data_IF_742824525316
#
_entry.id   IF_742824525316
#
_cell.length_a   1.000
_cell.length_b   1.000
_cell.length_c   1.000
_cell.angle_alpha   90.00
_cell.angle_beta   90.00
_cell.angle_gamma   90.00
#
_symmetry.space_group_name_H-M   'P 1'
#
loop_
_entity.id
_entity.type
_entity.pdbx_description
1 polymer ?
#
# COMPACT_ATOMS: atom_id res chain seq x y z
N UNK A 1 -82.16 11.40 -72.36
CA UNK A 1 -80.59 10.79 -72.57
C UNK A 1 -79.62 11.60 -72.10
N UNK A 2 -79.02 11.39 -70.75
CA UNK A 2 -78.35 10.06 -70.13
C UNK A 2 -77.05 10.12 -69.69
N UNK A 3 -77.13 9.79 -68.27
CA UNK A 3 -76.19 9.62 -67.28
C UNK A 3 -74.99 10.51 -67.11
N UNK A 4 -73.88 11.00 -66.37
CA UNK A 4 -74.57 10.42 -64.46
C UNK A 4 -73.04 11.02 -64.15
N UNK A 5 -73.35 10.63 -62.60
CA UNK A 5 -72.56 10.53 -61.49
C UNK A 5 -70.86 9.83 -61.72
N UNK A 6 -69.51 10.55 -61.25
CA UNK A 6 -68.64 9.84 -60.86
C UNK A 6 -67.51 10.31 -60.13
N UNK A 7 -67.54 9.83 -58.78
CA UNK A 7 -66.65 10.34 -57.82
C UNK A 7 -65.13 10.48 -58.18
N UNK A 8 -64.17 11.01 -57.94
CA UNK A 8 -62.82 10.88 -58.00
C UNK A 8 -62.19 11.67 -56.36
N UNK A 9 -61.63 10.52 -56.19
CA UNK A 9 -60.69 10.77 -54.58
C UNK A 9 -59.21 10.62 -55.36
N UNK A 10 -58.32 11.71 -54.56
CA UNK A 10 -56.86 11.88 -54.34
C UNK A 10 -56.45 12.63 -53.46
N UNK A 11 -56.02 12.78 -52.32
CA UNK A 11 -54.80 11.57 -52.27
C UNK A 11 -54.07 12.89 -50.87
N UNK A 12 -54.37 12.44 -49.70
CA UNK A 12 -53.68 13.61 -49.01
C UNK A 12 -52.11 12.82 -48.82
N UNK A 13 -51.30 13.25 -49.80
CA UNK A 13 -49.73 13.32 -49.21
C UNK A 13 -49.39 13.62 -48.61
N UNK A 14 -49.27 12.31 -47.40
CA UNK A 14 -48.34 12.38 -45.81
C UNK A 14 -46.74 12.82 -46.30
N UNK A 15 -46.44 13.44 -46.04
CA UNK A 15 -44.96 13.92 -45.87
C UNK A 15 -44.41 13.03 -44.84
N UNK A 16 -43.49 11.27 -45.32
CA UNK A 16 -42.92 11.27 -44.39
C UNK A 16 -42.00 11.69 -44.09
N UNK A 17 -41.80 12.17 -42.84
CA UNK A 17 -40.25 12.32 -41.87
C UNK A 17 -39.72 11.03 -42.00
N UNK A 18 -38.78 10.99 -43.47
CA UNK A 18 -37.26 9.98 -43.13
C UNK A 18 -36.64 10.73 -41.52
N UNK A 19 -36.73 9.85 -40.63
CA UNK A 19 -36.04 9.81 -39.75
C UNK A 19 -34.68 9.55 -40.19
N UNK A 20 -34.20 9.73 -40.14
CA UNK A 20 -31.80 9.67 -40.56
C UNK A 20 -32.50 8.98 -39.26
N UNK A 21 -32.21 7.29 -39.29
CA UNK A 21 -31.53 6.52 -38.27
C UNK A 21 -30.14 6.58 -38.09
N UNK A 22 -29.51 7.68 -37.21
CA UNK A 22 -28.61 7.27 -36.73
C UNK A 22 -28.22 5.76 -36.53
N UNK A 23 -27.20 5.47 -37.23
CA UNK A 23 -26.87 4.51 -37.19
C UNK A 23 -25.89 4.60 -35.38
N UNK A 24 -26.28 4.03 -34.30
CA UNK A 24 -25.71 3.93 -32.98
C UNK A 24 -25.07 2.83 -33.43
N UNK A 25 -23.92 3.07 -34.03
CA UNK A 25 -22.59 1.60 -33.64
C UNK A 25 -22.78 1.49 -32.67
N UNK A 26 -23.46 0.21 -31.97
CA UNK A 26 -23.29 -1.05 -30.56
C UNK A 26 -22.00 -0.37 -30.49
N UNK A 27 -21.84 0.50 -29.01
CA UNK A 27 -20.70 1.02 -28.43
C UNK A 27 -20.05 0.01 -27.95
N UNK A 28 -18.62 -0.46 -28.45
CA UNK A 28 -18.28 -1.37 -27.98
C UNK A 28 -18.26 -1.70 -26.47
N UNK A 29 -18.62 -3.26 -25.59
CA UNK A 29 -18.43 -3.45 -24.42
C UNK A 29 -16.91 -2.67 -23.95
N UNK A 30 -17.30 -2.64 -22.28
CA UNK A 30 -16.16 -1.55 -21.29
C UNK A 30 -15.03 -2.83 -21.81
N UNK A 31 -13.73 -2.16 -21.87
CA UNK A 31 -12.60 -3.24 -22.23
C UNK A 31 -12.28 -3.97 -20.56
N UNK A 32 -11.57 -4.41 -20.43
CA UNK A 32 -11.23 -5.05 -19.17
C UNK A 32 -10.65 -4.36 -18.39
N UNK A 33 -11.06 -4.32 -16.85
CA UNK A 33 -10.91 -3.25 -15.84
C UNK A 33 -9.08 -2.91 -15.77
N UNK A 34 -8.91 -1.79 -15.71
CA UNK A 34 -7.17 -1.96 -15.34
C UNK A 34 -7.22 -1.97 -14.05
N UNK A 35 -6.28 -2.97 -13.58
CA UNK A 35 -5.79 -3.42 -12.12
C UNK A 35 -4.51 -3.24 -12.17
N UNK A 36 -4.33 -2.85 -11.30
CA UNK A 36 -2.38 -2.88 -10.18
C UNK A 36 -2.14 -4.37 -10.59
N UNK A 37 -0.92 -4.67 -11.15
CA UNK A 37 -0.84 -6.24 -10.06
C UNK A 37 -0.69 -6.02 -9.25
N UNK A 38 -1.32 -7.39 -8.45
CA UNK A 38 -1.14 -7.95 -6.33
C UNK A 38 -0.25 -7.34 -6.06
N UNK A 39 0.76 -7.60 -6.55
CA UNK A 39 2.70 -7.99 -6.16
C UNK A 39 2.80 -6.17 -5.89
N UNK A 40 2.01 -5.66 -6.84
CA UNK A 40 2.86 -4.19 -6.63
C UNK A 40 1.95 -2.62 -6.06
N UNK A 41 0.76 -3.46 -5.52
CA UNK A 41 -0.15 -3.19 -4.38
C UNK A 41 0.24 -2.74 -3.03
N UNK A 42 0.69 -1.39 -2.83
CA UNK A 42 0.98 -1.22 -1.53
C UNK A 42 0.19 -1.11 -0.53
N UNK A 43 -0.69 -0.07 -0.90
CA UNK A 43 -1.93 0.26 0.17
C UNK A 43 -3.27 0.08 -0.60
N UNK A 44 -4.56 -0.61 0.28
CA UNK A 44 -6.03 -0.11 -0.13
C UNK A 44 -6.74 0.69 0.24
N UNK A 45 -7.02 1.69 0.19
CA UNK A 45 -8.00 2.41 1.14
C UNK A 45 -9.48 3.17 0.19
N UNK A 46 -10.47 2.30 1.14
CA UNK A 46 -12.10 2.32 0.83
C UNK A 46 -12.27 3.81 1.56
N UNK A 47 -13.29 4.33 1.15
CA UNK A 47 -14.08 5.36 1.40
C UNK A 47 -15.81 5.03 0.93
N UNK A 48 -16.41 5.32 2.06
CA UNK A 48 -17.68 5.73 2.34
C UNK A 48 -18.70 5.86 3.47
N UNK A 49 -19.33 7.83 2.54
CA UNK A 49 -20.14 8.31 3.70
C UNK A 49 -18.80 8.85 4.52
N UNK A 50 -17.85 9.29 4.09
CA UNK A 50 -16.85 9.64 5.27
C UNK A 50 -16.45 8.78 6.04
N UNK A 51 -16.56 7.36 6.31
CA UNK A 51 -15.44 6.87 6.82
C UNK A 51 -14.54 5.86 5.48
N UNK A 52 -13.35 5.59 6.19
CA UNK A 52 -12.37 5.47 5.88
C UNK A 52 -11.88 3.76 6.39
N UNK A 53 -11.32 2.92 5.32
CA UNK A 53 -10.81 1.84 6.31
C UNK A 53 -9.79 1.37 5.19
N UNK A 54 -8.72 1.36 5.52
CA UNK A 54 -7.35 0.51 5.25
C UNK A 54 -7.07 -0.60 4.68
N UNK A 55 -7.17 -1.33 3.72
CA UNK A 55 -6.93 -2.91 3.48
C UNK A 55 -5.50 -3.32 3.00
N UNK A 56 -4.66 -3.09 3.95
CA UNK A 56 -3.30 -3.25 4.29
C UNK A 56 -2.88 -5.03 3.78
N UNK A 57 -3.68 -5.85 4.02
CA UNK A 57 -2.53 -7.55 4.24
C UNK A 57 -3.04 -7.99 2.76
N UNK A 58 -1.94 -8.87 2.12
CA UNK A 58 -2.12 -9.32 1.43
C UNK A 58 -3.48 -10.24 0.69
N UNK A 59 -3.56 -11.16 1.79
CA UNK A 59 -5.09 -12.07 1.48
C UNK A 59 -6.39 -11.51 1.32
N UNK A 60 -6.62 -9.81 1.88
CA UNK A 60 -7.69 -9.05 1.66
C UNK A 60 -7.47 -8.61 0.38
N UNK A 61 -6.48 -7.71 -0.13
CA UNK A 61 -6.07 -7.05 -1.54
C UNK A 61 -5.80 -8.27 -2.56
N UNK A 62 -5.41 -9.90 -2.38
CA UNK A 62 -5.89 -10.71 -2.95
C UNK A 62 -7.59 -10.65 -3.56
N UNK A 63 -7.55 -10.92 -2.24
CA UNK A 63 -9.63 -11.38 -2.49
C UNK A 63 -9.84 -10.00 -3.09
N UNK A 64 -9.74 -8.81 -2.61
CA UNK A 64 -10.73 -8.16 -3.43
C UNK A 64 -9.89 -7.85 -5.05
N UNK A 65 -8.63 -7.78 -4.96
CA UNK A 65 -7.84 -7.77 -6.64
C UNK A 65 -9.03 -8.89 -7.28
N UNK A 66 -9.36 -10.38 -6.76
CA UNK A 66 -10.02 -11.46 -7.79
C UNK A 66 -11.12 -11.30 -7.99
N UNK A 67 -11.84 -11.00 -6.82
CA UNK A 67 -13.72 -10.09 -7.10
C UNK A 67 -14.12 -9.08 -8.16
N UNK A 68 -12.51 -8.12 -8.05
CA UNK A 68 -12.58 -6.79 -9.29
C UNK A 68 -11.97 -7.35 -10.70
N UNK A 69 -11.42 -8.37 -10.73
CA UNK A 69 -10.74 -9.05 -11.94
C UNK A 69 -12.19 -10.00 -12.67
N UNK A 70 -13.11 -10.36 -11.94
CA UNK A 70 -14.24 -11.25 -12.04
C UNK A 70 -15.45 -10.34 -12.65
N UNK A 71 -15.18 -9.04 -12.73
CA UNK A 71 -16.38 -7.84 -13.71
C UNK A 71 -17.11 -8.20 -14.47
N UNK A 72 -17.90 -8.24 -14.71
CA UNK A 72 -18.18 -8.25 -16.62
C UNK A 72 -18.39 -6.46 -16.97
N UNK A 73 -17.99 -6.09 -17.99
CA UNK A 73 -18.05 -4.63 -19.32
C UNK A 73 -19.26 -4.97 -19.39
N UNK A 74 -19.76 -3.75 -18.77
CA UNK A 74 -21.26 -3.31 -19.74
C UNK A 74 -21.16 -2.55 -20.80
N UNK A 75 -22.36 -1.83 -21.68
CA UNK A 75 -22.23 -0.92 -22.86
C UNK A 75 -22.10 0.46 -22.36
N UNK A 76 -21.99 0.84 -21.22
CA UNK A 76 -22.14 1.89 -20.70
C UNK A 76 -20.75 2.06 -21.00
N UNK A 77 -20.43 3.86 -20.97
CA UNK A 77 -19.54 5.04 -20.87
C UNK A 77 -18.84 5.44 -19.21
N UNK A 78 -17.87 5.32 -19.05
CA UNK A 78 -17.35 6.45 -17.96
C UNK A 78 -16.79 7.73 -18.90
N UNK A 79 -17.46 8.55 -18.57
CA UNK A 79 -16.68 9.98 -19.41
C UNK A 79 -16.59 10.82 -17.86
N UNK A 80 -17.07 10.70 -17.30
CA UNK A 80 -16.25 11.63 -16.03
C UNK A 80 -15.82 11.15 -14.59
N UNK A 81 -14.62 12.09 -14.14
CA UNK A 81 -13.81 11.82 -12.56
C UNK A 81 -14.54 10.90 -12.09
N UNK A 82 -15.73 11.17 -11.30
CA UNK A 82 -16.51 10.19 -9.81
C UNK A 82 -18.23 9.93 -10.82
N UNK A 83 -18.57 8.96 -10.08
CA UNK A 83 -19.84 8.54 -10.52
C UNK A 83 -21.42 9.31 -10.43
N UNK A 84 -22.28 9.29 -11.69
CA UNK A 84 -23.37 10.01 -11.45
C UNK A 84 -24.37 9.30 -10.55
N UNK A 85 -24.00 9.02 -9.42
CA UNK A 85 -24.89 8.29 -8.40
C UNK A 85 -25.13 9.52 -6.68
N UNK A 86 -26.25 9.20 -6.32
CA UNK A 86 -26.45 9.83 -4.99
C UNK A 86 -25.29 9.79 -4.02
N UNK A 87 -24.81 8.31 -4.15
CA UNK A 87 -23.67 8.08 -2.76
C UNK A 87 -23.17 6.51 -3.52
N UNK A 88 -21.89 6.57 -3.24
CA UNK A 88 -20.83 5.80 -4.01
C UNK A 88 -19.70 5.30 -3.01
N UNK A 89 -19.20 3.82 -2.71
CA UNK A 89 -17.47 4.14 -2.42
C UNK A 89 -16.78 4.43 -2.99
N UNK A 90 -15.56 4.52 -2.53
CA UNK A 90 -14.20 5.35 -3.35
C UNK A 90 -13.69 3.75 -2.66
N UNK A 91 -12.82 3.37 -3.71
CA UNK A 91 -11.65 2.32 -3.46
C UNK A 91 -10.64 2.90 -4.29
N UNK A 92 -9.15 2.88 -3.53
CA UNK A 92 -8.17 3.63 -3.81
C UNK A 92 -6.80 2.50 -3.69
N UNK A 93 -6.16 2.51 -4.46
CA UNK A 93 -4.88 1.45 -4.81
C UNK A 93 -3.74 2.37 -4.98
N UNK A 94 -2.75 2.12 -3.76
CA UNK A 94 -1.36 2.65 -4.00
C UNK A 94 -0.79 1.52 -4.50
N UNK A 95 -0.05 2.11 -5.62
CA UNK A 95 1.13 1.01 -6.01
C UNK A 95 2.49 1.32 -5.39
N UNK A 96 3.46 0.21 -5.82
CA UNK A 96 4.79 0.58 -5.26
C UNK A 96 5.43 1.84 -5.57
N UNK A 97 5.07 2.50 -6.83
CA UNK A 97 5.60 3.58 -7.80
C UNK A 97 4.72 4.87 -7.22
N UNK A 98 3.70 4.41 -6.14
CA UNK A 98 3.41 6.00 -6.04
C UNK A 98 1.89 6.02 -6.64
N UNK A 99 1.89 5.45 -7.83
CA UNK A 99 0.37 5.17 -8.91
C UNK A 99 -0.97 4.71 -7.98
N UNK A 100 -2.04 6.14 -8.32
CA UNK A 100 -3.11 5.77 -7.65
C UNK A 100 -3.86 5.44 -8.47
N UNK A 101 -4.74 3.89 -8.46
CA UNK A 101 -5.67 3.41 -9.36
C UNK A 101 -7.29 3.83 -8.44
N UNK A 102 -7.95 4.83 -8.72
CA UNK A 102 -9.03 4.73 -8.47
C UNK A 102 -10.73 4.08 -8.98
N UNK A 103 -11.03 3.67 -8.25
CA UNK A 103 -12.20 2.83 -8.54
C UNK A 103 -13.36 3.07 -7.74
N UNK A 104 -14.79 3.42 -8.12
CA UNK A 104 -16.14 3.51 -7.75
C UNK A 104 -17.26 2.13 -7.69
N UNK A 105 -17.73 1.90 -6.70
CA UNK A 105 -18.97 1.15 -6.29
C UNK A 105 -20.27 1.49 -5.90
N UNK A 106 -21.59 1.46 -6.80
CA UNK A 106 -22.62 2.46 -6.18
C UNK A 106 -23.90 1.38 -6.98
N UNK A 107 -24.54 1.40 -5.98
CA UNK A 107 -25.76 1.60 -6.93
C UNK A 107 -26.99 2.57 -7.80
N UNK A 108 -27.36 2.21 -8.61
CA UNK A 108 -28.84 3.20 -9.18
C UNK A 108 -29.60 2.65 -9.79
N UNK A 109 -31.02 2.75 -9.55
CA UNK A 109 -32.21 2.23 -9.89
C UNK A 109 -32.58 0.45 -9.51
N UNK A 110 -31.45 0.47 -8.20
CA UNK A 110 -31.82 -1.19 -7.47
C UNK A 110 -30.61 -2.24 -8.06
N UNK A 111 -29.14 -1.67 -8.99
CA UNK A 111 -28.74 -2.54 -10.02
C UNK A 111 -27.43 -1.66 -9.21
N UNK A 112 -26.46 -2.70 -8.94
CA UNK A 112 -25.04 -2.14 -8.64
C UNK A 112 -23.96 -2.01 -9.87
N UNK A 113 -22.74 -1.45 -10.11
CA UNK A 113 -22.20 -0.76 -10.44
C UNK A 113 -20.49 -0.41 -10.16
N UNK A 114 -19.89 -0.86 -11.36
CA UNK A 114 -18.62 -0.43 -10.59
C UNK A 114 -17.73 0.58 -11.76
N UNK A 115 -17.40 1.74 -11.35
CA UNK A 115 -16.87 2.06 -12.58
C UNK A 115 -15.46 2.82 -12.07
N UNK A 116 -14.62 3.10 -13.16
CA UNK A 116 -13.35 3.10 -13.70
C UNK A 116 -13.42 4.57 -14.47
N UNK A 117 -12.89 5.74 -14.33
CA UNK A 117 -12.78 6.74 -14.75
C UNK A 117 -12.33 6.47 -16.05
N UNK A 118 -13.10 7.15 -17.37
CA UNK A 118 -12.84 7.49 -18.70
C UNK A 118 -11.60 5.56 -18.81
N UNK A 119 -12.14 4.68 -18.48
CA UNK A 119 -12.26 3.23 -18.86
C UNK A 119 -13.17 2.59 -18.71
N UNK A 120 -14.21 2.54 -17.78
CA UNK A 120 -15.57 1.79 -18.25
C UNK A 120 -16.00 1.67 -17.10
N UNK A 121 -17.61 1.03 -17.15
CA UNK A 121 -18.78 0.52 -16.26
C UNK A 121 -19.24 -0.75 -16.26
N UNK A 122 -18.68 -1.41 -15.09
CA UNK A 122 -18.66 -3.11 -15.27
C UNK A 122 -20.04 -3.18 -14.17
N UNK A 123 -20.85 -4.62 -14.29
CA UNK A 123 -21.51 -5.06 -13.20
C UNK A 123 -20.46 -5.83 -12.00
N UNK A 124 -20.40 -5.49 -10.86
CA UNK A 124 -20.20 -6.12 -9.75
C UNK A 124 -20.26 -7.18 -9.80
N UNK A 125 -19.03 -8.10 -9.21
CA UNK A 125 -19.32 -9.83 -8.84
C UNK A 125 -20.03 -10.12 -7.31
N UNK A 126 -20.87 -10.41 -7.30
CA UNK A 126 -21.65 -10.82 -6.21
C UNK A 126 -21.28 -10.34 -4.88
N UNK A 127 -20.03 -10.68 -4.63
CA UNK A 127 -19.55 -10.61 -3.29
C UNK A 127 -18.73 -9.31 -3.29
N UNK A 128 -18.78 -8.30 -3.96
CA UNK A 128 -17.96 -7.40 -3.53
C UNK A 128 -18.83 -6.64 -2.92
N UNK A 129 -20.14 -6.09 -2.63
CA UNK A 129 -20.77 -5.09 -1.88
C UNK A 129 -20.38 -5.82 -0.58
N UNK A 130 -20.99 -6.87 -0.14
CA UNK A 130 -20.74 -7.76 1.30
C UNK A 130 -19.16 -7.41 1.59
N UNK A 131 -18.12 -7.56 0.84
CA UNK A 131 -16.78 -7.28 1.19
C UNK A 131 -16.31 -6.23 1.36
N UNK A 132 -16.54 -5.07 0.94
CA UNK A 132 -17.12 -3.50 0.99
C UNK A 132 -17.76 -3.12 2.08
N UNK A 133 -18.79 -3.79 2.34
CA UNK A 133 -19.61 -3.65 3.62
C UNK A 133 -18.60 -4.64 5.27
N UNK A 134 -17.93 -5.23 4.95
CA UNK A 134 -17.19 -5.82 6.10
C UNK A 134 -16.12 -4.86 6.28
N UNK A 135 -15.22 -4.32 5.34
CA UNK A 135 -14.09 -3.71 5.37
C UNK A 135 -14.70 -2.41 5.93
N UNK A 136 -15.40 -1.92 5.51
CA UNK A 136 -16.51 -0.33 6.54
C UNK A 136 -16.78 -0.66 7.65
N UNK A 137 -17.36 -1.66 7.96
CA UNK A 137 -17.98 -2.26 8.83
C UNK A 137 -17.20 -2.59 10.77
N UNK A 138 -15.67 -3.20 10.02
CA UNK A 138 -14.79 -3.03 11.13
C UNK A 138 -14.49 -1.97 11.76
N UNK A 139 -14.45 -0.74 11.18
CA UNK A 139 -14.37 0.69 11.66
C UNK A 139 -12.67 1.09 12.28
N UNK A 140 -12.15 -0.14 12.87
CA UNK A 140 -11.01 -0.45 13.46
C UNK A 140 -10.22 -0.62 11.82
N UNK A 141 -8.74 -0.03 11.61
CA UNK A 141 -8.28 0.09 10.93
C UNK A 141 -7.85 -1.81 10.87
N UNK A 142 -7.80 -2.94 10.45
CA UNK A 142 -7.79 -3.57 10.43
C UNK A 142 -5.65 -3.55 10.92
N UNK A 143 -5.28 -4.33 12.06
CA UNK A 143 -3.98 -4.43 12.35
C UNK A 143 -2.97 -5.00 11.25
N UNK A 144 -2.78 -4.26 10.15
CA UNK A 144 -2.32 -4.41 8.79
C UNK A 144 -1.00 -5.14 9.29
N UNK A 145 -0.70 -6.27 8.66
CA UNK A 145 0.70 -7.11 8.74
C UNK A 145 1.61 -5.73 7.57
N UNK A 146 2.15 -5.56 8.86
CA UNK A 146 3.06 -4.70 8.22
C UNK A 146 4.31 -5.04 7.02
N UNK A 147 4.49 -4.70 6.43
CA UNK A 147 5.47 -4.61 5.17
C UNK A 147 6.41 -5.71 6.01
N UNK A 148 7.26 -6.84 5.52
CA UNK A 148 8.30 -7.52 6.59
C UNK A 148 9.54 -6.24 6.14
N UNK A 149 9.56 -6.68 7.69
CA UNK A 149 11.02 -5.54 8.47
C UNK A 149 11.62 -6.22 9.84
N UNK A 150 12.78 -6.07 9.83
CA UNK A 150 13.58 -6.58 11.01
C UNK A 150 14.59 -4.90 11.07
N UNK A 151 15.37 -4.90 12.32
CA UNK A 151 15.64 -3.89 12.79
C UNK A 151 17.41 -4.68 13.28
N UNK A 152 18.57 -4.27 12.69
CA UNK A 152 19.47 -4.46 12.72
C UNK A 152 20.26 -3.77 12.57
N UNK A 153 21.80 -3.40 13.65
CA UNK A 153 22.61 -2.42 13.69
C UNK A 153 22.12 -1.28 14.23
N UNK A 154 20.90 -1.03 14.63
CA UNK A 154 19.96 0.17 15.31
C UNK A 154 19.29 1.01 14.08
N UNK A 155 19.08 0.29 12.84
CA UNK A 155 18.09 0.59 11.96
C UNK A 155 17.15 -0.29 11.48
N UNK A 156 16.16 0.17 10.65
CA UNK A 156 15.08 -0.47 10.49
C UNK A 156 15.04 -0.70 8.78
N UNK A 157 15.18 -2.05 8.67
CA UNK A 157 14.97 -2.15 7.10
C UNK A 157 13.99 -2.64 7.02
N UNK A 158 13.40 -2.60 5.59
CA UNK A 158 12.13 -2.89 5.02
C UNK A 158 12.40 -3.95 3.63
N UNK A 159 11.41 -4.99 3.60
CA UNK A 159 11.62 -5.70 2.17
C UNK A 159 11.22 -5.13 1.51
N UNK A 160 11.75 -5.10 -0.20
CA UNK A 160 11.81 -4.76 -0.87
C UNK A 160 11.03 -5.17 -2.39
N UNK A 161 10.81 -6.24 -1.54
CA UNK A 161 10.23 -7.66 -2.77
C UNK A 161 11.56 -8.17 -3.90
N UNK A 162 12.46 -7.41 -3.80
CA UNK A 162 13.57 -8.14 -4.30
C UNK A 162 14.45 -8.95 -3.91
N UNK A 163 14.94 -10.15 -4.90
CA UNK A 163 15.36 -11.31 -4.76
C UNK A 163 16.75 -10.73 -5.42
N UNK A 164 18.03 -10.79 -4.16
CA UNK A 164 19.13 -10.36 -4.76
C UNK A 164 19.94 -11.17 -5.78
N UNK A 165 20.70 -10.61 -6.85
CA UNK A 165 21.55 -10.93 -7.99
C UNK A 165 23.12 -11.65 -7.58
N UNK A 166 23.39 -11.42 -6.43
CA UNK A 166 24.90 -11.57 -5.58
C UNK A 166 24.71 -13.29 -5.63
N UNK A 167 26.28 -12.87 -6.70
CA UNK A 167 26.63 -14.82 -6.62
C UNK A 167 28.01 -14.77 -5.93
N UNK A 168 27.94 -16.04 -5.01
CA UNK A 168 29.30 -16.20 -4.96
C UNK A 168 29.67 -15.47 -3.00
N UNK A 169 28.53 -15.42 -2.44
CA UNK A 169 28.86 -15.08 -1.08
C UNK A 169 29.49 -15.75 -0.26
N UNK A 170 29.91 -15.01 0.92
CA UNK A 170 30.62 -15.82 2.33
C UNK A 170 29.60 -16.50 2.98
N UNK A 171 30.36 -17.55 2.99
CA UNK A 171 29.73 -18.47 4.06
C UNK A 171 29.70 -17.95 5.65
N UNK A 172 29.45 -17.24 5.86
CA UNK A 172 29.78 -16.48 7.00
C UNK A 172 28.82 -15.20 6.93
N UNK A 173 27.92 -15.45 8.01
CA UNK A 173 26.70 -14.53 8.44
C UNK A 173 27.07 -13.42 8.72
N UNK A 174 27.03 -12.14 8.47
CA UNK A 174 26.79 -10.92 9.72
C UNK A 174 26.36 -10.73 10.70
N UNK A 175 24.77 -11.28 10.18
CA UNK A 175 23.91 -11.95 11.78
C UNK A 175 22.93 -13.01 11.58
N UNK A 176 22.46 -13.13 12.43
CA UNK A 176 20.77 -13.95 12.75
C UNK A 176 19.50 -12.97 13.37
N UNK A 177 18.70 -12.96 12.55
CA UNK A 177 17.36 -12.93 13.31
C UNK A 177 17.02 -13.54 13.95
N UNK A 178 17.51 -13.28 15.61
CA UNK A 178 16.92 -14.66 16.68
C UNK A 178 15.28 -13.85 17.34
N UNK A 179 14.72 -12.88 17.11
CA UNK A 179 13.41 -13.06 17.85
C UNK A 179 12.42 -12.08 16.78
N UNK A 180 10.70 -12.58 16.61
CA UNK A 180 10.29 -12.00 15.98
C UNK A 180 8.83 -10.85 16.86
N UNK A 181 8.19 -10.31 16.66
CA UNK A 181 6.70 -9.81 16.77
C UNK A 181 5.93 -9.90 16.30
N UNK A 182 4.49 -9.66 16.02
CA UNK A 182 3.38 -10.03 15.15
C UNK A 182 3.61 -9.51 14.28
N UNK A 183 2.82 -9.74 13.09
CA UNK A 183 3.08 -9.31 11.48
C UNK A 183 2.71 -7.99 11.64
N UNK A 184 1.88 -7.26 12.24
CA UNK A 184 1.56 -6.26 12.78
C UNK A 184 2.18 -5.44 13.11
N UNK A 185 3.41 -5.46 14.03
CA UNK A 185 4.30 -4.59 15.18
C UNK A 185 5.65 -4.29 14.22
N UNK A 186 6.13 -3.18 15.05
CA UNK A 186 7.42 -2.70 14.20
C UNK A 186 8.02 -3.40 15.06
N UNK A 187 9.26 -4.66 14.84
CA UNK A 187 10.46 -4.57 15.60
C UNK A 187 10.99 -3.81 16.34
N UNK A 188 11.56 -3.51 17.42
CA UNK A 188 11.91 -2.56 18.82
C UNK A 188 13.24 -2.81 18.96
N UNK A 189 13.87 -4.21 18.82
CA UNK A 189 15.39 -4.61 19.47
C UNK A 189 15.78 -5.19 18.41
N UNK A 190 17.33 -5.02 18.19
CA UNK A 190 18.39 -5.35 17.08
C UNK A 190 17.80 -6.73 17.20
N UNK A 191 18.05 -7.62 15.42
CA UNK A 191 17.53 -9.20 15.41
C UNK A 191 16.38 -9.41 15.61
N UNK A 192 15.33 -8.43 15.91
CA UNK A 192 14.08 -8.78 15.85
C UNK A 192 13.73 -8.34 14.28
N UNK A 193 12.33 -9.10 13.95
CA UNK A 193 11.42 -9.10 12.95
C UNK A 193 9.94 -9.42 12.99
N UNK A 194 9.16 -8.98 11.98
CA UNK A 194 8.00 -9.14 11.94
C UNK A 194 7.33 -9.75 11.25
N UNK A 195 8.32 -11.09 10.76
CA UNK A 195 8.43 -12.21 9.56
C UNK A 195 9.15 -13.79 9.99
N UNK A 196 9.28 -13.28 11.25
CA UNK A 196 10.15 -14.90 11.83
C UNK A 196 11.63 -14.58 12.23
N UNK A 197 11.93 -15.75 12.64
CA UNK A 197 12.82 -16.44 13.33
C UNK A 197 14.08 -17.52 12.34
N UNK A 198 15.44 -17.32 12.68
CA UNK A 198 15.98 -18.39 12.31
C UNK A 198 16.74 -18.21 10.93
N UNK A 199 16.50 -16.45 9.94
CA UNK A 199 17.29 -16.26 9.02
C UNK A 199 18.46 -15.55 9.41
N UNK A 200 19.05 -15.61 8.66
CA UNK A 200 20.94 -15.11 8.73
C UNK A 200 21.19 -14.48 7.63
N UNK A 201 21.63 -13.21 7.62
CA UNK A 201 21.39 -11.84 7.02
C UNK A 201 23.21 -11.62 6.72
N UNK A 202 23.58 -10.81 5.76
CA UNK A 202 24.68 -10.35 5.59
C UNK A 202 24.07 -8.67 4.91
N UNK A 203 25.26 -7.75 5.08
CA UNK A 203 25.00 -6.16 4.74
C UNK A 203 25.03 -6.24 3.01
N UNK A 204 24.14 -5.67 2.39
CA UNK A 204 24.04 -6.00 1.12
C UNK A 204 25.17 -4.75 0.65
N UNK A 205 25.55 -5.61 -0.92
CA UNK A 205 26.34 -4.20 -1.67
C UNK A 205 26.44 -2.94 -1.94
N UNK A 206 25.09 -2.56 -1.58
CA UNK A 206 24.50 -1.17 -2.06
C UNK A 206 24.51 -0.62 -0.78
N UNK A 207 24.73 0.63 -0.16
CA UNK A 207 24.79 1.49 1.05
C UNK A 207 23.56 1.30 1.88
N UNK A 208 23.07 1.06 3.06
CA UNK A 208 21.31 0.57 3.50
C UNK A 208 21.06 -0.72 2.91
N UNK A 209 21.73 -1.40 2.67
CA UNK A 209 21.12 -2.38 2.16
C UNK A 209 21.20 -3.72 3.03
N UNK A 210 20.10 -4.39 3.89
CA UNK A 210 20.27 -5.83 3.84
C UNK A 210 19.58 -6.83 3.50
N UNK A 211 20.42 -7.98 2.96
CA UNK A 211 20.61 -9.28 2.27
C UNK A 211 19.87 -10.34 3.59
N UNK A 212 18.59 -10.42 3.60
CA UNK A 212 18.08 -11.89 4.37
C UNK A 212 17.84 -13.00 3.66
N UNK A 213 18.90 -13.90 4.39
CA UNK A 213 18.37 -15.22 3.77
C UNK A 213 17.27 -16.16 4.30
N UNK A 214 16.28 -16.35 3.49
CA UNK A 214 14.46 -16.80 3.68
C UNK A 214 14.83 -18.07 2.56
N UNK A 215 14.89 -19.59 2.96
CA UNK A 215 14.63 -20.25 2.13
C UNK A 215 15.61 -20.72 0.72
N UNK A 216 16.91 -20.36 0.97
CA UNK A 216 17.70 -20.31 0.17
C UNK A 216 17.51 -19.59 -0.69
N UNK A 217 17.18 -18.45 -0.20
CA UNK A 217 17.12 -17.47 -1.16
C UNK A 217 17.54 -15.80 -0.44
N UNK A 218 18.07 -14.89 -1.29
CA UNK A 218 18.28 -13.74 -0.36
C UNK A 218 17.74 -12.74 -1.00
N UNK A 219 16.47 -12.47 0.07
CA UNK A 219 15.40 -10.76 -0.30
C UNK A 219 16.42 -10.05 0.18
N UNK A 220 16.17 -8.73 -0.41
CA UNK A 220 16.73 -7.18 0.07
C UNK A 220 16.50 -6.51 0.64
N UNK A 221 16.52 -6.05 1.75
CA UNK A 221 15.59 -5.05 2.26
C UNK A 221 16.60 -4.06 2.56
N UNK A 222 15.62 -2.42 2.54
CA UNK A 222 16.71 -1.49 2.16
C UNK A 222 16.03 -0.48 3.77
N UNK A 223 17.14 0.12 4.30
CA UNK A 223 16.98 0.96 5.38
C UNK A 223 15.79 2.30 4.81
N UNK A 224 14.85 2.07 5.63
CA UNK A 224 13.97 3.31 5.97
C UNK A 224 14.08 4.10 7.35
N UNK A 225 14.52 5.21 7.63
CA UNK A 225 13.79 4.97 8.82
C UNK A 225 12.55 5.54 9.27
N UNK A 226 11.99 4.58 10.21
CA UNK A 226 10.20 4.30 10.07
C UNK A 226 10.49 5.53 10.89
N UNK A 227 8.87 5.81 10.66
CA UNK A 227 8.04 7.31 11.19
C UNK A 227 9.21 8.74 11.44
N UNK A 228 9.01 9.55 10.13
CA UNK A 228 9.23 11.12 10.62
C UNK A 228 9.73 11.75 11.35
N UNK A 229 8.62 11.09 12.51
CA UNK A 229 8.68 11.99 13.83
C UNK A 229 9.64 11.45 15.18
N UNK A 230 10.43 9.71 14.54
CA UNK A 230 11.01 9.24 15.64
C UNK A 230 12.54 8.85 15.30
N UNK A 231 13.26 8.52 16.20
CA UNK A 231 14.53 7.89 16.03
C UNK A 231 14.74 6.51 17.21
N UNK A 232 15.89 5.99 16.71
CA UNK A 232 16.69 5.20 17.74
C UNK A 232 17.69 5.57 18.43
N UNK A 233 17.86 5.25 19.77
CA UNK A 233 19.33 5.86 19.79
C UNK A 233 19.63 4.72 21.52
N UNK A 234 20.73 4.03 21.95
CA UNK A 234 21.10 3.37 23.06
C UNK A 234 19.65 2.51 23.51
N UNK A 235 19.07 1.62 22.42
CA UNK A 235 18.04 0.68 23.39
C UNK A 235 16.62 2.02 23.62
N UNK A 236 16.82 3.27 23.28
CA UNK A 236 15.38 3.96 23.11
C UNK A 236 15.06 4.42 22.15
N UNK A 237 13.56 4.50 21.60
CA UNK A 237 13.43 5.51 20.74
C UNK A 237 13.13 7.09 21.55
N UNK A 238 13.41 7.92 20.80
CA UNK A 238 13.32 9.35 21.22
C UNK A 238 12.23 9.64 19.42
N UNK A 239 11.35 11.13 20.49
CA UNK A 239 10.74 11.57 19.64
C UNK A 239 11.32 13.07 18.95
N UNK A 240 11.75 12.58 17.11
CA UNK A 240 12.55 13.76 16.58
C UNK A 240 12.15 15.66 17.04
N UNK A 241 10.74 15.81 17.35
CA UNK A 241 10.67 17.20 17.92
C UNK A 241 11.21 17.58 19.53
N UNK A 242 11.56 16.33 19.85
CA UNK A 242 12.74 17.39 21.21
C UNK A 242 13.96 17.04 20.71
N UNK A 243 14.20 16.89 19.36
CA UNK A 243 15.65 16.60 19.44
C UNK A 243 16.03 17.85 18.57
N UNK A 244 17.50 18.49 18.70
CA UNK A 244 17.79 19.44 17.98
C UNK A 244 18.08 18.75 16.45
N UNK A 245 18.14 19.81 15.46
CA UNK A 245 19.07 19.40 13.99
C UNK A 245 20.11 18.93 13.64
N UNK A 246 21.04 19.44 14.86
CA UNK A 246 22.35 18.93 15.49
C UNK A 246 22.62 17.60 15.92
N UNK A 247 21.59 17.25 16.72
CA UNK A 247 21.30 16.02 17.31
C UNK A 247 20.96 15.02 16.18
N UNK A 248 19.93 15.40 15.31
CA UNK A 248 19.13 14.59 14.43
C UNK A 248 20.62 14.34 13.51
N UNK A 249 21.08 15.28 12.57
CA UNK A 249 22.78 14.76 12.21
C UNK A 249 23.37 13.88 12.45
N UNK A 250 23.79 14.04 14.06
CA UNK A 250 24.64 13.39 14.82
C UNK A 250 24.03 11.96 14.91
N UNK A 251 23.15 11.80 15.02
CA UNK A 251 22.37 10.64 15.29
C UNK A 251 22.34 9.66 13.57
N UNK A 252 21.81 10.27 12.71
CA UNK A 252 22.19 9.95 11.03
C UNK A 252 23.46 9.51 10.57
N UNK A 253 24.80 9.91 11.46
CA UNK A 253 25.90 9.59 10.97
C UNK A 253 26.50 8.84 11.95
N UNK A 254 25.87 8.65 13.30
CA UNK A 254 26.45 7.52 14.66
C UNK A 254 25.12 6.29 14.38
N UNK A 255 24.46 6.02 13.63
CA UNK A 255 23.62 4.77 12.77
C UNK A 255 23.71 4.57 11.84
N UNK A 256 24.87 5.47 11.35
CA UNK A 256 25.55 4.07 9.98
C UNK A 256 26.95 3.67 10.24
N UNK A 257 27.43 4.05 11.60
CA UNK A 257 29.00 3.05 11.60
C UNK A 257 28.46 1.82 12.08
N UNK A 258 29.84 1.08 12.32
CA UNK A 258 29.79 -0.85 12.51
C UNK A 258 29.29 -0.48 14.30
N UNK A 259 29.29 -1.80 14.72
CA UNK A 259 29.14 -2.01 16.36
C UNK A 259 30.06 -1.62 17.08
N UNK A 260 31.53 -2.43 16.51
CA UNK A 260 32.76 -1.26 17.24
C UNK A 260 33.31 -0.34 16.97
N UNK A 261 32.44 0.48 15.66
CA UNK A 261 32.61 2.35 15.58
C UNK A 261 31.87 2.84 16.82
N UNK A 262 30.62 2.36 16.64
CA UNK A 262 29.71 2.98 17.86
C UNK A 262 30.05 2.90 19.27
N UNK A 263 30.41 1.81 19.48
CA UNK A 263 31.22 1.48 20.75
C UNK A 263 32.37 2.19 20.97
N UNK A 264 32.92 3.05 20.35
CA UNK A 264 34.19 3.93 20.45
C UNK A 264 33.59 5.35 20.69
N UNK A 265 32.52 5.90 20.15
CA UNK A 265 31.93 6.87 20.24
C UNK A 265 31.93 7.03 21.40
N UNK A 266 32.45 8.00 22.20
CA UNK A 266 32.37 8.56 23.68
C UNK A 266 31.30 10.30 23.68
N UNK A 267 30.89 10.64 22.53
CA UNK A 267 30.33 11.99 22.94
C UNK A 267 29.10 11.50 22.57
N UNK A 268 28.20 11.98 22.98
CA UNK A 268 26.87 11.88 22.69
C UNK A 268 26.08 13.43 23.08
N UNK A 269 25.12 13.79 22.14
CA UNK A 269 24.50 15.09 21.89
C UNK A 269 23.77 15.02 23.22
N UNK A 270 23.78 16.37 23.89
CA UNK A 270 22.86 16.73 25.24
C UNK A 270 21.28 16.72 25.34
N UNK A 271 20.79 16.61 24.19
CA UNK A 271 19.76 16.57 23.68
C UNK A 271 19.29 14.96 23.99
N UNK A 272 19.99 13.73 24.07
CA UNK A 272 19.87 12.55 24.28
C UNK A 272 20.61 12.12 25.22
N UNK A 273 20.97 13.18 26.82
CA UNK A 273 21.43 12.82 28.15
C UNK A 273 20.12 12.76 28.62
N UNK A 274 19.80 11.76 28.98
CA UNK A 274 18.27 11.91 29.81
C UNK A 274 18.36 13.10 31.16
N UNK A 275 17.15 14.02 30.74
CA UNK A 275 17.20 14.89 32.38
C UNK A 275 17.01 14.13 33.93
N UNK A 276 16.80 12.93 33.83
CA UNK A 276 17.00 12.04 35.45
C UNK A 276 18.02 11.84 35.61
N UNK A 277 19.18 13.02 36.37
CA UNK A 277 20.17 13.31 36.89
C UNK A 277 20.94 11.55 37.82
N UNK A 278 20.94 10.83 37.07
CA UNK A 278 22.26 9.82 37.77
C UNK A 278 23.24 9.32 37.13
N UNK A 279 24.05 10.36 37.42
CA UNK A 279 25.61 9.92 36.52
C UNK A 279 25.95 8.82 36.98
N UNK A 280 26.59 8.02 35.55
CA UNK A 280 27.31 6.94 35.39
C UNK A 280 29.16 7.08 35.95
N UNK A 281 28.80 6.91 37.08
CA UNK A 281 30.49 6.93 37.61
C UNK A 281 30.45 5.81 38.56
N UNK A 282 30.51 4.84 37.52
CA UNK A 282 31.60 3.57 37.89
C UNK A 282 32.90 4.06 38.43
N UNK A 283 33.00 4.57 39.28
CA UNK A 283 34.69 4.40 40.04
C UNK A 283 35.02 2.83 40.06
N UNK A 284 35.73 2.46 39.59
CA UNK A 284 36.83 1.44 39.54
C UNK A 284 37.99 1.74 40.99
N UNK A 285 37.45 1.13 42.26
CA UNK A 285 38.20 1.31 42.85
C UNK A 285 38.88 -0.19 42.78
N UNK A 286 40.39 0.66 41.70
CA UNK A 286 41.62 -0.43 41.88
C UNK A 286 42.64 -0.40 43.33
N UNK A 287 42.80 -1.88 43.56
CA UNK A 287 43.43 -2.20 45.03
C UNK A 287 44.69 -1.47 44.87
N UNK A 288 45.07 -1.13 45.57
CA UNK A 288 46.76 -0.88 45.83
C UNK A 288 47.18 -1.06 47.17
N UNK A 289 48.00 -2.06 47.37
CA UNK A 289 49.01 -2.32 48.94
C UNK A 289 48.21 -1.62 50.06
#
# INVERSE_FOLDING_TARGET
>A
MSHGLKKGFIGMMWMACVAVISACSPSPAAEPAVLPPEEQVRTVSVERDGVAADCGNREQIGELLSILADMEPTNLQSVQDVPQADAYTSIHFEDTEGRVYTIFYYETEGTDYVEQSYQGIYKPAPALGELLDSLLKSGEAPLNDRIPMVMAGGAMYYDTGRESTVTGRCGVMDGEITSAVERTEVPSENNQSNFGTGYGYQWGPEEGTLEVCMDGKWLVFERRYVDDNRVYFAGRWHDKSGLSEDTLRWLAWYNGLSEEEQACISAVPADLLDESGISRTEETDAQAD
#
